data_IF_995359025466
#
_entry.id   IF_995359025466
#
_cell.length_a   1.000
_cell.length_b   1.000
_cell.length_c   1.000
_cell.angle_alpha   90.00
_cell.angle_beta   90.00
_cell.angle_gamma   90.00
#
_symmetry.space_group_name_H-M   'P 1'
#
loop_
_entity.id
_entity.type
_entity.pdbx_description
1 polymer ?
#
# COMPACT_ATOMS: atom_id res chain seq x y z
N UNK A 1 -3.99 -7.62 26.74
CA UNK A 1 -3.31 -6.69 27.23
C UNK A 1 -3.55 -5.49 25.92
N UNK A 2 -4.30 -4.87 26.23
CA UNK A 2 -4.79 -3.69 25.23
C UNK A 2 -3.77 -2.82 25.07
N UNK A 3 -3.31 -2.34 24.47
CA UNK A 3 -2.13 -1.27 23.99
C UNK A 3 -2.69 0.27 23.76
N UNK A 4 -2.59 0.95 24.74
CA UNK A 4 -3.04 2.64 24.75
C UNK A 4 -2.92 2.75 23.43
N UNK A 5 -3.99 3.72 22.50
CA UNK A 5 -3.90 4.10 21.15
C UNK A 5 -3.24 5.22 20.99
N UNK A 6 -1.46 4.35 20.77
CA UNK A 6 -0.05 4.81 20.35
C UNK A 6 -0.52 6.48 19.64
N UNK A 7 -1.16 6.27 18.94
CA UNK A 7 -1.38 7.99 18.30
C UNK A 7 -1.27 9.13 18.95
N UNK A 8 -2.24 8.86 19.79
CA UNK A 8 -2.79 10.20 20.96
C UNK A 8 -1.39 10.64 21.34
N UNK A 9 -0.65 9.70 22.16
CA UNK A 9 0.49 9.85 23.15
C UNK A 9 1.91 10.19 22.06
N UNK A 10 2.05 9.86 20.79
CA UNK A 10 3.05 10.95 20.04
C UNK A 10 3.16 12.14 19.69
N UNK A 11 3.86 12.61 20.00
CA UNK A 11 4.64 14.14 19.96
C UNK A 11 3.79 14.79 18.59
N UNK A 12 3.34 16.11 18.45
CA UNK A 12 2.50 16.35 16.97
C UNK A 12 3.08 16.53 16.29
N UNK A 13 4.28 16.45 16.31
CA UNK A 13 5.34 16.63 15.03
C UNK A 13 5.53 15.02 14.66
N UNK A 14 5.34 13.99 14.95
CA UNK A 14 5.41 12.75 14.80
C UNK A 14 3.96 11.98 14.55
N UNK A 15 3.39 12.68 14.95
CA UNK A 15 2.15 11.74 13.95
C UNK A 15 1.84 11.93 12.81
N UNK A 16 1.69 10.68 12.00
CA UNK A 16 1.93 10.40 10.49
C UNK A 16 1.08 11.17 9.52
N UNK A 17 0.21 12.17 9.94
CA UNK A 17 -0.30 13.57 8.64
C UNK A 17 0.48 14.31 8.90
N UNK A 18 1.17 15.00 9.92
CA UNK A 18 2.08 16.12 9.94
C UNK A 18 3.58 15.69 9.17
N UNK A 19 4.25 14.42 10.15
CA UNK A 19 5.37 14.20 8.98
C UNK A 19 5.36 13.82 7.45
N UNK A 20 3.62 13.59 7.16
CA UNK A 20 3.62 13.13 5.76
C UNK A 20 3.80 14.39 5.07
N UNK A 21 3.18 15.73 5.81
CA UNK A 21 3.05 16.90 5.45
C UNK A 21 4.51 17.79 5.54
N UNK A 22 4.87 17.59 6.07
CA UNK A 22 6.36 18.09 6.77
C UNK A 22 7.55 17.65 5.82
N UNK A 23 7.76 16.50 6.05
CA UNK A 23 8.61 15.36 5.58
C UNK A 23 8.23 14.63 4.21
N UNK A 24 7.02 14.59 3.19
CA UNK A 24 6.37 13.50 2.55
C UNK A 24 6.62 12.34 2.40
N UNK A 25 6.08 11.59 1.68
CA UNK A 25 5.38 9.88 1.93
C UNK A 25 6.96 8.96 2.49
N UNK A 26 7.88 9.78 1.95
CA UNK A 26 9.26 8.44 1.92
C UNK A 26 9.81 8.71 3.46
N UNK A 27 9.22 9.69 4.48
CA UNK A 27 9.54 9.65 5.73
C UNK A 27 8.52 8.61 6.36
N UNK A 28 7.53 8.15 5.95
CA UNK A 28 6.33 7.10 6.73
C UNK A 28 6.83 5.67 6.32
N UNK A 29 7.17 4.74 7.20
CA UNK A 29 7.52 3.63 6.72
C UNK A 29 6.16 3.18 6.24
N UNK A 30 6.09 1.50 5.45
CA UNK A 30 4.90 0.36 4.50
C UNK A 30 3.74 0.72 5.72
N UNK A 31 3.61 0.08 7.35
CA UNK A 31 2.39 0.35 8.10
C UNK A 31 1.75 1.67 8.25
N UNK A 32 2.74 3.10 8.11
CA UNK A 32 2.14 4.36 8.88
C UNK A 32 1.51 5.07 7.15
N UNK A 33 1.91 4.15 5.74
CA UNK A 33 1.29 4.41 4.54
C UNK A 33 0.37 3.72 4.57
N UNK A 34 -0.13 2.39 4.90
CA UNK A 34 -1.16 1.54 4.98
C UNK A 34 -2.26 2.29 5.97
N UNK A 35 -1.67 2.76 7.27
CA UNK A 35 -2.61 3.36 7.89
C UNK A 35 -3.23 4.68 7.50
N UNK A 36 -2.78 5.48 7.26
CA UNK A 36 -2.98 6.76 6.60
C UNK A 36 -4.07 6.35 5.21
N UNK A 37 -3.71 5.37 4.89
CA UNK A 37 -5.26 5.18 3.73
C UNK A 37 -6.52 4.28 4.53
N UNK A 38 -6.17 3.78 5.29
CA UNK A 38 -6.98 3.09 6.18
C UNK A 38 -7.97 4.46 7.04
N UNK A 39 -7.77 5.36 7.52
CA UNK A 39 -7.74 6.50 8.10
C UNK A 39 -8.65 6.79 9.28
N UNK A 40 -9.14 5.21 9.47
CA UNK A 40 -9.68 4.88 11.11
C UNK A 40 -9.96 4.01 11.44
N UNK A 41 -9.50 3.66 12.78
CA UNK A 41 -9.93 2.59 13.30
C UNK A 41 -11.40 1.44 12.79
N UNK A 42 -11.36 0.24 13.47
CA UNK A 42 -12.63 -0.51 13.69
C UNK A 42 -12.82 -0.58 15.40
N UNK A 43 -13.50 -0.87 15.73
CA UNK A 43 -14.39 -1.12 17.08
C UNK A 43 -13.30 -2.18 17.44
N UNK A 44 -12.47 -2.03 18.18
CA UNK A 44 -11.12 -2.93 18.58
C UNK A 44 -9.94 -3.40 18.22
N UNK A 45 -9.88 -2.71 16.94
CA UNK A 45 -8.29 -2.21 16.38
C UNK A 45 -8.40 -0.98 15.80
N UNK A 46 -7.22 -0.54 16.54
CA UNK A 46 -6.16 0.78 15.65
C UNK A 46 -5.87 0.43 14.90
N UNK A 47 -5.92 1.34 13.57
CA UNK A 47 -5.06 1.40 12.54
C UNK A 47 -4.06 1.02 12.29
N UNK A 48 -2.79 1.50 12.97
CA UNK A 48 -1.69 0.76 12.95
C UNK A 48 -1.46 -0.64 13.00
N UNK A 49 -2.33 -1.25 14.21
CA UNK A 49 -2.09 -2.39 14.16
C UNK A 49 -2.94 -3.20 12.90
N UNK A 50 -4.58 -2.61 12.56
CA UNK A 50 -4.87 -3.32 11.12
C UNK A 50 -3.93 -3.21 10.18
N UNK A 51 -2.91 -2.10 10.11
CA UNK A 51 -2.12 -2.06 8.67
C UNK A 51 -0.72 -2.94 8.89
N UNK A 52 -0.19 -3.02 9.95
CA UNK A 52 0.96 -4.20 10.35
C UNK A 52 -0.01 -5.44 10.30
N UNK A 53 -0.98 -5.74 10.77
CA UNK A 53 -1.58 -7.34 10.48
C UNK A 53 -1.96 -7.51 8.79
N UNK A 54 -2.03 -6.04 7.92
CA UNK A 54 -1.99 -6.48 6.38
C UNK A 54 -0.57 -6.82 5.72
N UNK A 55 0.31 -5.81 6.32
CA UNK A 55 1.19 -6.36 5.64
C UNK A 55 1.92 -8.08 6.31
N UNK A 56 2.23 -8.03 7.34
CA UNK A 56 2.11 -9.62 7.90
C UNK A 56 1.32 -11.01 7.13
N UNK A 57 0.42 -10.61 6.92
CA UNK A 57 -0.60 -11.33 5.99
C UNK A 57 0.03 -11.41 5.07
N UNK A 58 0.36 -10.77 4.05
CA UNK A 58 0.71 -10.21 2.53
C UNK A 58 2.35 -10.71 2.38
N UNK A 59 3.19 -10.62 3.69
CA UNK A 59 4.39 -10.88 3.53
C UNK A 59 5.22 -9.57 2.81
N UNK A 60 4.49 -8.62 2.30
CA UNK A 60 5.43 -7.50 1.87
C UNK A 60 4.23 -6.49 1.34
N UNK A 61 4.40 -4.74 0.84
CA UNK A 61 3.49 -4.16 0.17
C UNK A 61 3.55 -4.64 -1.15
N UNK A 62 4.24 -5.21 -1.88
CA UNK A 62 3.78 -5.40 -3.22
C UNK A 62 2.94 -6.74 -3.24
N UNK A 63 3.05 -7.70 -2.68
CA UNK A 63 2.17 -8.40 -2.49
C UNK A 63 0.79 -8.66 -2.59
N UNK A 64 0.39 -7.40 -2.05
CA UNK A 64 -0.89 -6.53 -1.79
C UNK A 64 -1.15 -5.92 -3.35
N UNK A 65 -0.61 -5.75 -4.15
CA UNK A 65 -0.85 -5.79 -5.60
C UNK A 65 -1.67 -6.66 -6.00
N UNK A 66 -1.62 -8.05 -5.66
CA UNK A 66 -2.75 -9.29 -6.11
C UNK A 66 -3.77 -9.85 -5.24
N UNK A 67 -4.10 -9.00 -4.38
CA UNK A 67 -4.78 -9.29 -3.48
C UNK A 67 -6.52 -9.30 -3.97
N UNK A 68 -7.25 -9.95 -3.87
CA UNK A 68 -8.42 -9.84 -4.35
C UNK A 68 -9.36 -8.93 -2.77
N UNK A 69 -10.67 -8.40 -3.01
CA UNK A 69 -11.44 -8.29 -2.39
C UNK A 69 -11.71 -9.05 -1.14
N UNK A 70 -11.84 -10.25 -1.38
CA UNK A 70 -11.45 -11.38 -0.56
C UNK A 70 -10.47 -11.90 0.56
N UNK A 71 -9.47 -11.00 -0.08
CA UNK A 71 -8.11 -11.67 0.80
C UNK A 71 -7.84 -10.26 2.27
N UNK A 72 -8.49 -8.88 1.60
CA UNK A 72 -8.77 -7.67 2.38
C UNK A 72 -9.80 -8.24 3.32
N UNK A 73 -11.08 -8.49 3.10
CA UNK A 73 -12.14 -9.09 4.40
C UNK A 73 -11.68 -10.14 4.81
N UNK A 74 -10.68 -11.14 4.72
CA UNK A 74 -10.58 -11.88 5.85
C UNK A 74 -9.78 -11.37 7.11
N UNK A 75 -9.32 -10.08 7.06
CA UNK A 75 -8.49 -9.02 8.16
C UNK A 75 -10.07 -8.99 9.12
N UNK A 76 -10.31 -9.05 10.16
CA UNK A 76 -11.12 -8.14 10.91
C UNK A 76 -10.51 -6.81 11.07
N UNK A 77 -11.83 -5.88 10.77
CA UNK A 77 -11.89 -4.29 11.07
C UNK A 77 -11.42 -3.83 9.42
N UNK A 78 -11.51 -5.09 8.22
CA UNK A 78 -11.26 -4.39 6.73
C UNK A 78 -12.99 -4.67 6.18
N UNK A 79 -13.82 -4.01 6.20
CA UNK A 79 -15.40 -4.12 5.58
C UNK A 79 -15.22 -3.69 4.04
N UNK A 80 -16.29 -3.87 3.69
CA UNK A 80 -16.86 -3.86 2.07
C UNK A 80 -16.04 -2.67 1.70
N UNK A 81 -15.97 -1.29 2.31
CA UNK A 81 -15.79 -0.03 1.63
C UNK A 81 -14.33 -0.14 2.02
N UNK A 82 -13.53 -0.09 2.64
CA UNK A 82 -12.34 -0.12 2.98
C UNK A 82 -11.14 -1.05 2.18
N UNK A 83 -11.66 -2.46 1.94
CA UNK A 83 -11.24 -3.56 0.57
C UNK A 83 -11.33 -3.18 -0.63
N UNK A 84 -12.53 -2.41 -1.16
CA UNK A 84 -12.66 -2.04 -2.28
C UNK A 84 -11.87 -0.56 -2.47
N UNK A 85 -11.40 0.29 -1.29
CA UNK A 85 -10.50 1.18 -1.34
C UNK A 85 -8.96 0.72 -1.67
N UNK A 86 -8.63 -0.24 -0.84
CA UNK A 86 -7.54 -0.80 -1.13
C UNK A 86 -7.19 -1.57 -2.24
N UNK A 87 -8.35 -2.03 -2.97
CA UNK A 87 -7.76 -2.63 -4.59
C UNK A 87 -7.91 -1.14 -5.41
N UNK A 88 -8.71 -0.15 -4.92
CA UNK A 88 -8.73 0.98 -6.13
C UNK A 88 -6.84 2.02 -5.82
N UNK A 89 -6.61 0.92 -4.85
CA UNK A 89 -4.98 2.32 -4.69
C UNK A 89 -3.63 1.32 -5.24
N UNK A 90 -4.07 -0.39 -5.32
CA UNK A 90 -2.94 -1.76 -5.66
C UNK A 90 -3.75 -1.48 -7.29
N UNK A 91 -4.52 -1.22 -7.79
CA UNK A 91 -5.44 -1.09 -9.47
C UNK A 91 -4.50 0.45 -9.61
N UNK A 92 -4.30 1.54 -9.20
CA UNK A 92 -3.52 2.39 -9.40
C UNK A 92 -2.13 2.16 -9.31
N UNK A 93 -1.61 1.30 -8.42
CA UNK A 93 0.09 1.01 -8.46
C UNK A 93 0.27 0.45 -10.07
N UNK A 94 -0.32 -0.93 -9.40
CA UNK A 94 -0.12 -1.80 -10.67
C UNK A 94 -0.04 -1.33 -12.22
N UNK A 95 -1.36 0.01 -12.27
CA UNK A 95 -1.08 0.04 -13.89
C UNK A 95 0.19 1.35 -14.04
N UNK A 96 0.49 1.94 -13.22
CA UNK A 96 1.93 2.71 -12.80
C UNK A 96 2.66 1.70 -13.32
N UNK A 97 3.19 0.92 -12.55
CA UNK A 97 4.45 -0.25 -13.14
C UNK A 97 4.30 -0.94 -14.17
N UNK A 98 3.29 -1.10 -14.51
CA UNK A 98 2.45 -2.06 -16.14
C UNK A 98 3.05 -0.66 -16.93
N UNK A 99 3.42 0.50 -16.74
CA UNK A 99 2.98 1.53 -17.91
C UNK A 99 4.68 2.19 -17.78
N UNK A 100 5.71 1.72 -16.81
CA UNK A 100 6.97 2.49 -16.66
C UNK A 100 7.99 0.93 -17.32
N UNK A 101 7.18 -0.12 -17.37
CA UNK A 101 7.73 -1.45 -17.90
C UNK A 101 7.75 -1.66 -19.84
N UNK A 102 6.71 -0.60 -20.21
CA UNK A 102 6.48 -0.31 -21.75
C UNK A 102 7.22 0.70 -21.97
N UNK A 103 8.78 0.77 -21.22
CA UNK A 103 9.28 1.96 -21.91
C UNK A 103 10.79 0.80 -22.18
N UNK A 104 10.83 -0.17 -23.14
CA UNK A 104 11.51 -1.25 -22.92
C UNK A 104 11.83 -0.96 -25.13
N UNK A 105 12.96 -0.76 -25.28
CA UNK A 105 13.25 -0.54 -26.59
C UNK A 105 12.59 -1.13 -27.82
N UNK A 106 11.85 -0.55 -28.96
CA UNK A 106 11.60 -0.82 -29.77
C UNK A 106 13.04 -1.81 -30.05
N UNK A 107 13.32 -2.99 -30.59
CA UNK A 107 14.11 -3.97 -31.12
C UNK A 107 14.51 -3.57 -32.43
N UNK A 108 14.75 -2.61 -33.12
CA UNK A 108 15.54 -2.36 -34.24
C UNK A 108 16.50 -3.56 -34.44
N UNK A 109 15.73 -4.50 -34.63
CA UNK A 109 16.69 -5.71 -35.43
C UNK A 109 16.92 -5.74 -36.78
N UNK A 110 17.23 -4.33 -37.48
CA UNK A 110 17.84 -4.16 -39.33
C UNK A 110 19.29 -4.74 -39.30
N UNK A 111 18.87 -6.15 -39.45
CA UNK A 111 19.93 -7.23 -40.35
C UNK A 111 19.15 -8.71 -40.35
N UNK A 112 19.21 -8.62 -41.66
CA UNK A 112 19.31 -10.04 -42.30
C UNK A 112 18.50 -10.82 -42.95
N UNK A 113 18.20 -10.04 -44.46
CA UNK A 113 17.94 -10.56 -45.72
C UNK A 113 19.32 -10.72 -46.44
N UNK A 114 20.24 -11.70 -46.07
CA UNK A 114 21.33 -12.00 -46.91
C UNK A 114 20.41 -12.91 -48.42
N UNK A 115 20.99 -12.12 -49.52
CA UNK A 115 21.17 -12.36 -50.29
C UNK A 115 22.30 -13.70 -50.71
N UNK A 116 21.63 -14.71 -50.43
CA UNK A 116 22.53 -15.53 -51.79
C UNK A 116 20.72 -16.58 -52.32
#
# INVERSE_FOLDING_TARGET
MNAPSRLKELAATERPQERLQRLGAGALCDVELLAMLLRSGTRGHDVPTLAGALLREAGSLGALIGWKENDFRKLKGIGRVKALQLLTVMEVARRVLVQQNSTAPVFSGDRKWRRI
#
